data_IF_329408084282
#
_entry.id   IF_329408084282
#
_cell.length_a   1.000
_cell.length_b   1.000
_cell.length_c   1.000
_cell.angle_alpha   90.00
_cell.angle_beta   90.00
_cell.angle_gamma   90.00
#
_symmetry.space_group_name_H-M   'P 1'
#
loop_
_entity.id
_entity.type
_entity.pdbx_description
1 polymer ?
#
# COMPACT_ATOMS: atom_id res chain seq x y z
N UNK A 1 4.67 30.40 11.67
CA UNK A 1 5.50 29.05 12.01
C UNK A 1 4.53 28.24 11.38
N UNK A 2 4.26 27.68 10.27
CA UNK A 2 2.73 26.51 9.94
C UNK A 2 2.71 25.24 10.26
N UNK A 3 2.22 25.13 11.89
CA UNK A 3 1.72 23.50 12.16
C UNK A 3 1.31 22.94 11.11
N UNK A 4 2.38 22.83 9.71
CA UNK A 4 1.89 21.57 9.37
C UNK A 4 1.14 20.29 9.73
N UNK A 5 -0.28 19.87 9.58
CA UNK A 5 -0.81 19.02 9.88
C UNK A 5 -0.48 17.79 8.90
N UNK A 6 0.30 17.25 10.03
CA UNK A 6 1.13 15.76 9.12
C UNK A 6 -0.04 14.98 9.39
N UNK A 7 -0.97 14.73 8.04
CA UNK A 7 -1.79 14.02 8.27
C UNK A 7 -1.10 12.42 9.40
N UNK A 8 -2.12 11.70 10.15
CA UNK A 8 -1.65 10.78 10.24
C UNK A 8 -2.39 9.34 9.29
N UNK A 9 -1.80 8.47 9.66
CA UNK A 9 -2.04 7.27 8.35
C UNK A 9 -3.18 6.72 8.66
N UNK A 10 -4.01 6.81 7.97
CA UNK A 10 -5.38 6.27 7.93
C UNK A 10 -5.66 4.89 7.54
N UNK A 11 -5.17 3.71 8.31
CA UNK A 11 -5.47 2.02 8.00
C UNK A 11 -6.82 1.56 7.44
N UNK A 12 -7.94 2.38 7.74
CA UNK A 12 -8.96 1.86 7.24
C UNK A 12 -8.82 2.56 5.40
N UNK A 13 -8.31 3.10 4.95
CA UNK A 13 -7.85 3.83 3.79
C UNK A 13 -6.67 3.38 3.00
N UNK A 14 -6.36 2.04 3.69
CA UNK A 14 -4.74 1.50 3.42
C UNK A 14 -3.86 2.55 3.39
N UNK A 15 -3.87 3.70 3.84
CA UNK A 15 -2.62 4.64 3.57
C UNK A 15 -1.74 3.91 5.49
N UNK A 16 -0.47 4.36 4.93
CA UNK A 16 0.69 4.24 5.90
C UNK A 16 1.09 5.35 6.02
N UNK A 17 2.46 5.10 6.71
CA UNK A 17 3.41 6.28 7.38
C UNK A 17 4.69 5.61 7.51
N UNK A 18 5.54 6.19 6.56
CA UNK A 18 7.31 5.88 6.30
C UNK A 18 7.63 7.25 6.65
N UNK A 19 9.19 6.67 6.97
CA UNK A 19 9.75 8.55 6.75
C UNK A 19 11.21 7.84 6.03
N UNK A 20 11.11 8.72 4.89
CA UNK A 20 12.15 9.27 4.05
C UNK A 20 12.45 10.42 3.60
N UNK A 21 13.98 10.52 3.67
CA UNK A 21 14.53 11.62 3.90
C UNK A 21 14.63 12.35 5.22
N UNK A 22 14.58 11.64 6.34
CA UNK A 22 13.96 12.00 7.48
C UNK A 22 12.79 13.11 7.51
N UNK A 23 11.69 12.92 6.49
CA UNK A 23 10.80 13.51 6.43
C UNK A 23 9.74 12.01 6.60
N UNK A 24 8.60 12.30 7.36
CA UNK A 24 7.48 11.92 7.73
C UNK A 24 6.13 11.61 6.36
N UNK A 25 6.38 10.86 5.71
CA UNK A 25 5.03 10.83 4.52
C UNK A 25 3.95 9.79 4.47
N UNK A 26 2.88 9.93 4.07
CA UNK A 26 2.04 9.55 4.11
C UNK A 26 2.22 8.43 2.67
N UNK A 27 1.79 7.25 2.93
CA UNK A 27 1.66 6.42 1.29
C UNK A 27 0.55 5.43 1.17
N UNK A 28 0.07 5.32 -0.08
CA UNK A 28 -1.44 5.10 -0.23
C UNK A 28 -1.55 4.78 -2.01
N UNK A 29 -1.50 2.99 -1.75
CA UNK A 29 -2.12 2.19 -3.17
C UNK A 29 -3.73 2.52 -3.65
N UNK A 30 -3.42 3.73 -3.96
CA UNK A 30 -5.14 4.13 -4.68
C UNK A 30 -5.24 3.38 -5.86
N UNK A 31 -6.13 2.83 -6.37
CA UNK A 31 -6.54 2.60 -7.68
C UNK A 31 -6.27 3.38 -8.87
N UNK A 32 -5.92 4.37 -8.80
CA UNK A 32 -4.57 5.40 -9.67
C UNK A 32 -2.98 4.24 -9.61
N UNK A 33 -2.66 4.59 -8.38
CA UNK A 33 -1.40 3.96 -8.13
C UNK A 33 -1.14 2.38 -8.62
N UNK A 34 -2.36 1.59 -8.18
CA UNK A 34 -2.22 0.54 -8.83
C UNK A 34 -2.53 0.40 -10.24
N UNK A 35 -3.12 1.38 -10.89
CA UNK A 35 -3.29 0.91 -12.85
C UNK A 35 -1.60 2.00 -13.15
N UNK A 36 -0.79 2.66 -12.62
CA UNK A 36 -0.06 2.77 -12.84
C UNK A 36 1.33 1.34 -12.92
N UNK A 37 1.21 0.66 -11.43
CA UNK A 37 1.83 -0.49 -11.22
C UNK A 37 1.64 -1.58 -12.20
N UNK A 38 0.58 -1.54 -12.36
CA UNK A 38 0.00 -2.68 -13.35
C UNK A 38 0.34 -2.42 -14.70
N UNK A 39 0.55 -1.29 -15.07
CA UNK A 39 0.96 -0.90 -16.47
C UNK A 39 2.91 -0.59 -16.42
N UNK A 40 3.35 -0.36 -15.52
CA UNK A 40 4.68 -0.27 -14.85
C UNK A 40 5.21 -2.32 -15.07
N UNK A 41 4.65 -2.78 -14.49
CA UNK A 41 5.10 -4.35 -14.46
C UNK A 41 4.58 -5.20 -15.83
N UNK A 42 3.64 -4.76 -16.60
CA UNK A 42 3.14 -5.63 -17.45
C UNK A 42 2.30 -6.37 -17.42
N UNK A 43 1.70 -6.26 -15.97
CA UNK A 43 0.94 -6.89 -15.56
C UNK A 43 -0.84 -7.26 -16.07
N UNK A 44 -2.00 -7.91 -16.14
CA UNK A 44 -3.28 -7.72 -16.59
C UNK A 44 -4.19 -7.73 -15.80
N UNK A 45 -3.65 -7.80 -14.49
CA UNK A 45 -4.77 -7.07 -13.60
C UNK A 45 -3.86 -7.56 -12.11
N UNK A 46 -4.80 -6.88 -10.95
CA UNK A 46 -4.61 -7.01 -9.58
C UNK A 46 -3.47 -8.16 -9.12
N UNK A 47 -4.57 -9.15 -9.72
CA UNK A 47 -4.07 -10.42 -8.99
C UNK A 47 -2.65 -10.72 -9.40
N UNK A 48 -2.26 -10.54 -10.89
CA UNK A 48 -1.28 -10.43 -11.36
C UNK A 48 0.28 -9.91 -10.66
N UNK A 49 -0.04 -8.67 -10.28
CA UNK A 49 0.45 -7.60 -9.14
C UNK A 49 0.49 -8.77 -7.85
N UNK A 50 -0.70 -9.11 -7.20
CA UNK A 50 -0.51 -9.70 -5.82
C UNK A 50 0.63 -11.07 -6.04
N UNK A 51 0.38 -11.54 -6.98
CA UNK A 51 1.40 -12.84 -7.02
C UNK A 51 2.46 -12.72 -7.55
N UNK A 52 2.83 -11.54 -8.29
CA UNK A 52 4.48 -11.09 -8.63
C UNK A 52 5.08 -10.43 -7.09
N UNK A 53 4.02 -10.29 -6.32
CA UNK A 53 5.00 -9.64 -4.98
C UNK A 53 5.02 -10.68 -4.09
N UNK A 54 4.35 -11.71 -4.21
CA UNK A 54 3.89 -13.06 -2.91
C UNK A 54 5.13 -13.86 -3.33
N UNK A 55 5.75 -13.58 -4.74
CA UNK A 55 7.09 -14.81 -4.88
C UNK A 55 8.26 -14.46 -4.44
N UNK A 56 8.47 -13.35 -3.60
CA UNK A 56 9.45 -12.94 -3.36
C UNK A 56 10.43 -12.39 -4.00
N UNK A 57 10.61 -12.29 -5.25
CA UNK A 57 11.24 -11.39 -6.06
C UNK A 57 11.51 -9.96 -6.97
N UNK A 58 10.94 -9.41 -5.71
CA UNK A 58 11.44 -8.23 -5.60
C UNK A 58 12.70 -7.39 -6.03
N UNK A 59 12.60 -6.75 -7.07
CA UNK A 59 13.98 -6.37 -7.31
C UNK A 59 14.12 -4.48 -6.71
N UNK A 60 15.18 -3.91 -6.34
CA UNK A 60 15.44 -2.80 -5.79
C UNK A 60 14.55 -1.53 -6.53
N UNK A 61 14.38 -1.71 -8.29
CA UNK A 61 13.48 -1.38 -8.87
C UNK A 61 12.22 -1.65 -8.87
N UNK A 62 11.77 -2.40 -8.40
CA UNK A 62 9.90 -2.71 -7.97
C UNK A 62 9.74 -2.07 -6.92
N UNK A 63 10.86 -2.30 -5.66
CA UNK A 63 10.51 -1.35 -4.79
C UNK A 63 10.43 0.28 -4.87
N UNK A 64 11.32 0.83 -5.70
CA UNK A 64 11.03 2.29 -6.09
C UNK A 64 9.83 2.60 -6.81
N UNK A 65 9.62 1.61 -7.60
CA UNK A 65 8.09 2.01 -8.30
C UNK A 65 6.97 2.05 -7.52
N UNK A 66 7.19 1.08 -6.56
CA UNK A 66 5.80 0.77 -5.61
C UNK A 66 5.80 2.00 -4.53
N UNK A 67 7.08 1.97 -3.54
CA UNK A 67 7.02 3.00 -2.82
C UNK A 67 6.73 4.50 -3.48
N UNK A 68 7.37 5.00 -4.93
CA UNK A 68 6.99 6.06 -5.45
C UNK A 68 5.16 6.28 -5.90
N UNK A 69 4.89 5.38 -6.43
CA UNK A 69 3.42 4.53 -6.61
C UNK A 69 2.59 5.06 -5.54
N UNK A 70 2.86 4.80 -4.22
CA UNK A 70 2.78 4.84 -2.97
C UNK A 70 2.62 5.90 -2.33
N UNK A 71 3.69 6.78 -2.62
CA UNK A 71 3.88 8.23 -2.18
C UNK A 71 2.92 9.41 -2.88
N UNK A 72 2.95 8.58 -4.56
CA UNK A 72 1.95 9.58 -4.86
C UNK A 72 0.60 9.40 -4.38
N UNK A 73 -0.23 8.02 -4.68
CA UNK A 73 -1.29 7.89 -4.13
C UNK A 73 -1.53 8.40 -2.41
N UNK A 74 -0.62 8.66 -2.07
CA UNK A 74 -0.65 9.34 -0.42
C UNK A 74 -0.83 10.64 -0.52
N UNK A 75 -0.40 11.13 -1.73
CA UNK A 75 0.13 13.19 -1.90
C UNK A 75 0.99 13.76 -1.99
N UNK A 76 1.74 12.87 -2.17
CA UNK A 76 3.16 13.54 -2.52
C UNK A 76 3.51 13.66 -4.16
N UNK A 77 3.65 14.49 -4.27
CA UNK A 77 4.59 15.13 -5.52
C UNK A 77 5.99 14.53 -5.72
N UNK A 78 6.29 13.13 -6.11
CA UNK A 78 7.41 12.59 -6.07
C UNK A 78 7.34 11.51 -7.61
N UNK A 79 8.54 11.52 -7.73
CA UNK A 79 9.06 10.77 -9.18
C UNK A 79 9.43 9.59 -8.48
N UNK A 80 9.65 8.54 -9.24
CA UNK A 80 10.53 6.94 -9.24
C UNK A 80 12.13 7.33 -8.56
N UNK A 81 12.43 8.52 -9.72
CA UNK A 81 13.77 9.04 -9.89
C UNK A 81 14.04 9.32 -8.45
N UNK A 82 13.33 10.58 -7.78
CA UNK A 82 13.25 11.18 -6.27
C UNK A 82 13.44 9.86 -5.47
N UNK A 83 12.08 8.85 -5.39
CA UNK A 83 12.84 8.03 -4.68
C UNK A 83 14.06 6.83 -4.82
N UNK A 84 14.54 7.12 -5.81
CA UNK A 84 15.48 6.30 -5.82
C UNK A 84 17.15 6.68 -4.97
N UNK A 85 16.90 8.25 -5.24
CA UNK A 85 18.15 9.40 -4.65
C UNK A 85 17.42 9.20 -3.11
N UNK A 86 16.09 8.77 -2.70
CA UNK A 86 15.90 9.22 -1.33
C UNK A 86 17.32 8.01 -0.26
N UNK A 87 17.01 8.26 1.12
CA UNK A 87 17.83 7.02 1.75
C UNK A 87 16.46 7.04 2.81
N UNK A 88 16.77 6.22 3.58
CA UNK A 88 15.68 5.19 4.63
C UNK A 88 16.48 4.85 5.85
N UNK A 89 16.47 5.06 7.13
CA UNK A 89 16.79 4.31 8.13
C UNK A 89 17.04 2.65 8.19
N UNK A 90 17.85 2.04 8.02
CA UNK A 90 18.13 0.76 7.86
C UNK A 90 17.95 0.28 6.55
N UNK A 91 18.02 1.27 5.76
CA UNK A 91 18.61 0.71 4.20
C UNK A 91 17.37 -0.02 3.62
N UNK A 92 18.15 -1.38 2.83
CA UNK A 92 16.73 -2.07 1.98
C UNK A 92 15.96 -2.74 2.44
N UNK A 93 16.52 -2.86 3.76
CA UNK A 93 15.26 -3.58 4.93
C UNK A 93 14.38 -2.58 5.25
N UNK A 94 14.71 -1.36 5.20
CA UNK A 94 13.94 -0.31 5.53
C UNK A 94 12.72 -0.43 4.35
N UNK A 95 13.39 -0.43 2.81
CA UNK A 95 12.89 -0.10 1.64
C UNK A 95 11.71 -1.59 1.54
N UNK A 96 12.22 -2.43 2.16
CA UNK A 96 11.25 -3.82 2.22
C UNK A 96 10.10 -4.22 3.05
N UNK A 97 11.00 -3.32 4.43
CA UNK A 97 9.02 -3.43 5.21
C UNK A 97 8.10 -2.21 4.77
N UNK A 98 8.31 -1.12 4.39
CA UNK A 98 7.54 -0.15 3.71
C UNK A 98 6.60 -0.51 2.48
N UNK A 99 7.38 -1.59 1.74
CA UNK A 99 6.74 -2.23 1.06
C UNK A 99 5.49 -3.36 1.42
N UNK A 100 6.22 -3.95 2.28
CA UNK A 100 5.18 -5.21 2.77
C UNK A 100 4.21 -4.41 3.67
N UNK A 101 4.01 -3.23 4.30
CA UNK A 101 3.54 -2.78 5.08
C UNK A 101 2.08 -2.10 4.10
N UNK A 102 2.73 -1.40 2.72
CA UNK A 102 1.69 -1.50 1.99
C UNK A 102 1.02 -2.33 1.41
N UNK A 103 1.42 -3.55 0.95
CA UNK A 103 0.74 -4.77 0.65
C UNK A 103 -0.20 -5.35 1.28
N UNK A 104 0.18 -5.16 2.67
CA UNK A 104 -0.69 -6.02 3.50
C UNK A 104 -1.52 -4.49 4.05
N UNK A 105 -1.71 -3.14 3.76
CA UNK A 105 -2.78 -2.15 3.94
C UNK A 105 -3.73 -2.32 2.66
N UNK A 106 -3.05 -2.79 1.68
CA UNK A 106 -4.11 -3.05 0.40
C UNK A 106 -4.81 -4.22 -0.08
N UNK A 107 -3.80 -5.05 0.52
CA UNK A 107 -4.33 -6.72 -0.26
C UNK A 107 -4.75 -7.70 0.73
N UNK A 108 -3.75 -7.36 2.27
CA UNK A 108 -4.24 -8.14 3.59
C UNK A 108 -5.63 -7.67 4.50
N UNK A 109 -6.71 -6.74 4.15
CA UNK A 109 -7.96 -6.89 4.52
C UNK A 109 -8.79 -7.11 3.58
N UNK A 110 -8.91 -7.48 2.46
CA UNK A 110 -9.89 -8.22 1.50
C UNK A 110 -9.91 -9.85 2.22
N UNK A 111 -9.61 -10.80 2.97
CA UNK A 111 -9.82 -11.80 3.60
C UNK A 111 -10.46 -11.69 5.07
N UNK A 112 -11.13 -10.83 5.01
CA UNK A 112 -11.71 -10.65 6.53
C UNK A 112 -12.58 -9.74 6.75
N UNK A 113 -13.55 -9.48 4.98
CA UNK A 113 -15.02 -8.86 5.61
C UNK A 113 -15.95 -10.01 5.56
N UNK A 114 -15.25 -11.42 5.15
CA UNK A 114 -16.73 -12.38 4.66
C UNK A 114 -16.87 -13.31 6.16
N UNK A 115 -16.44 -12.91 7.28
CA UNK A 115 -17.06 -13.50 8.33
C UNK A 115 -17.82 -13.48 8.89
N UNK A 116 -18.64 -12.01 8.70
CA UNK A 116 -19.74 -11.47 9.74
C UNK A 116 -20.86 -11.63 9.17
N UNK A 117 -21.14 -13.01 8.60
CA UNK A 117 -22.65 -13.09 8.55
C UNK A 117 -23.35 -14.53 8.95
N UNK A 118 -23.08 -14.85 10.38
CA UNK A 118 -23.76 -16.23 10.82
C UNK A 118 -24.49 -16.18 11.95
N UNK A 119 -25.40 -15.63 11.58
CA UNK A 119 -26.48 -15.48 13.10
C UNK A 119 -27.89 -14.68 12.50
N UNK A 120 -28.70 -15.35 12.41
CA UNK A 120 -30.29 -15.54 12.43
C UNK A 120 -31.23 -16.88 12.14
N UNK A 121 -31.24 -17.76 12.14
CA UNK A 121 -31.77 -18.80 12.35
C UNK A 121 -32.80 -19.22 13.29
N UNK A 122 -33.83 -18.17 13.38
CA UNK A 122 -35.34 -18.19 14.39
C UNK A 122 -36.45 -17.33 13.47
N UNK A 123 -37.17 -18.25 12.37
CA UNK A 123 -38.29 -17.83 12.47
C UNK A 123 -39.59 -18.86 12.72
N UNK A 124 -39.59 -18.74 13.67
CA UNK A 124 -40.79 -19.57 14.39
C UNK A 124 -42.00 -20.07 13.66
N UNK A 125 -42.81 -20.84 13.43
CA UNK A 125 -43.73 -20.93 12.50
C UNK A 125 -44.81 -19.88 13.37
N UNK A 126 -45.84 -19.46 12.47
CA UNK A 126 -47.36 -19.63 13.25
C UNK A 126 -48.06 -19.04 11.70
N UNK A 127 -48.99 -20.20 11.69
CA UNK A 127 -49.94 -20.17 10.44
C UNK A 127 -50.79 -18.87 10.59
#
# INVERSE_FOLDING_TARGET
METRVIGYANRRRGEIEAVLDGQRRILCLTLGALAELEAAFSVGDLSGLAERFSSGRLRAGDMIRLIGAGLRGGGNLLADEDVAAMSIDGGVAGYARIVGDLLEATFGGVGAAETANGGEKAVAANP
#
